data_IF_629303977762
#
_entry.id   IF_629303977762
#
_cell.length_a   1.000
_cell.length_b   1.000
_cell.length_c   1.000
_cell.angle_alpha   90.00
_cell.angle_beta   90.00
_cell.angle_gamma   90.00
#
_symmetry.space_group_name_H-M   'P 1'
#
loop_
_entity.id
_entity.type
_entity.pdbx_description
1 polymer ?
#
# COMPACT_ATOMS: atom_id res chain seq x y z
N UNK A 1 -5.32 6.56 7.65
CA UNK A 1 -4.63 5.42 9.24
C UNK A 1 -5.94 5.34 9.61
N UNK A 2 -6.89 7.01 10.00
CA UNK A 2 -8.09 7.20 10.76
C UNK A 2 -9.22 6.45 9.42
N UNK A 3 -9.27 6.78 8.58
CA UNK A 3 -10.51 6.35 7.84
C UNK A 3 -10.09 4.95 7.74
N UNK A 4 -9.20 3.99 7.58
CA UNK A 4 -8.61 2.35 7.18
C UNK A 4 -9.54 2.28 8.69
N UNK A 5 -8.92 2.70 9.76
CA UNK A 5 -10.08 2.31 11.12
C UNK A 5 -11.37 2.21 11.81
N UNK A 6 -11.65 3.30 11.19
CA UNK A 6 -13.02 3.61 10.83
C UNK A 6 -14.17 2.82 10.01
N UNK A 7 -13.12 1.99 8.40
CA UNK A 7 -14.00 1.37 8.03
C UNK A 7 -14.33 0.04 8.10
N UNK A 8 -13.06 0.03 8.44
CA UNK A 8 -12.76 -1.79 9.37
C UNK A 8 -13.37 -2.32 10.24
N UNK A 9 -13.65 -1.19 11.46
CA UNK A 9 -14.80 -1.31 12.32
C UNK A 9 -16.20 -1.14 11.64
N UNK A 10 -16.66 -0.57 11.12
CA UNK A 10 -17.82 -0.35 10.41
C UNK A 10 -17.96 -1.63 10.02
N UNK A 11 -17.31 -2.72 9.46
CA UNK A 11 -17.51 -3.61 8.31
C UNK A 11 -17.59 -5.06 9.41
N UNK A 12 -17.10 -4.87 10.57
CA UNK A 12 -16.62 -6.36 11.51
C UNK A 12 -18.00 -6.97 11.57
N UNK A 13 -17.84 -8.41 11.27
CA UNK A 13 -19.08 -8.91 12.03
C UNK A 13 -19.50 -9.28 12.77
N UNK A 14 -20.75 -8.79 12.91
CA UNK A 14 -21.52 -9.02 13.97
C UNK A 14 -22.03 -10.69 14.47
N UNK A 15 -21.53 -11.32 15.19
CA UNK A 15 -21.80 -12.95 15.26
C UNK A 15 -23.23 -13.43 15.41
N UNK A 16 -24.26 -13.46 14.41
CA UNK A 16 -25.12 -14.24 13.76
C UNK A 16 -25.61 -13.19 13.41
N UNK A 17 -25.62 -12.34 12.36
CA UNK A 17 -26.12 -11.57 11.68
C UNK A 17 -26.46 -12.37 10.23
N UNK A 18 -27.65 -12.16 9.83
CA UNK A 18 -28.19 -12.89 8.38
C UNK A 18 -27.97 -11.76 7.49
N UNK A 19 -26.93 -11.76 6.41
CA UNK A 19 -26.99 -10.68 5.74
C UNK A 19 -27.16 -11.24 3.91
N UNK A 20 -28.29 -10.33 4.04
CA UNK A 20 -28.70 -10.16 2.21
C UNK A 20 -28.99 -11.57 1.64
N UNK A 21 -29.62 -12.62 2.57
CA UNK A 21 -29.73 -13.68 2.26
C UNK A 21 -28.67 -14.79 1.59
N UNK A 22 -26.87 -14.27 1.47
CA UNK A 22 -26.03 -14.83 0.43
C UNK A 22 -25.63 -15.83 1.31
N UNK A 23 -25.32 -17.02 0.53
CA UNK A 23 -24.72 -18.26 1.22
C UNK A 23 -22.93 -17.45 1.98
N UNK A 24 -23.13 -19.11 3.11
CA UNK A 24 -22.26 -18.41 4.38
C UNK A 24 -21.21 -18.20 3.69
N UNK A 25 -20.76 -19.09 3.05
CA UNK A 25 -19.56 -19.45 2.59
C UNK A 25 -18.67 -18.18 1.79
N UNK A 26 -19.60 -17.21 0.87
CA UNK A 26 -19.18 -15.86 0.49
C UNK A 26 -19.30 -15.03 1.43
N UNK A 27 -19.98 -15.42 2.44
CA UNK A 27 -20.30 -14.16 3.92
C UNK A 27 -18.59 -14.26 4.48
N UNK A 28 -18.70 -15.73 4.75
CA UNK A 28 -17.05 -15.90 5.69
C UNK A 28 -15.53 -15.46 4.77
N UNK A 29 -15.96 -16.00 3.77
CA UNK A 29 -14.46 -15.29 2.91
C UNK A 29 -14.31 -14.06 2.89
N UNK A 30 -16.01 -13.27 2.75
CA UNK A 30 -15.29 -11.63 2.19
C UNK A 30 -15.58 -10.95 3.69
N UNK A 31 -16.70 -11.43 4.13
CA UNK A 31 -16.56 -10.00 5.19
C UNK A 31 -15.70 -10.65 6.97
N UNK A 32 -15.72 -11.86 7.06
CA UNK A 32 -15.29 -12.75 8.54
C UNK A 32 -13.86 -12.37 8.03
N UNK A 33 -13.22 -13.11 7.28
CA UNK A 33 -11.41 -12.84 6.90
C UNK A 33 -11.25 -11.27 7.01
N UNK A 34 -12.27 -10.22 6.34
CA UNK A 34 -12.27 -9.06 6.58
C UNK A 34 -11.49 -8.12 5.12
N UNK A 35 -11.69 -9.66 4.26
CA UNK A 35 -10.90 -9.32 2.57
C UNK A 35 -11.66 -8.08 1.82
N UNK A 36 -13.03 -7.96 2.12
CA UNK A 36 -13.74 -7.05 1.35
C UNK A 36 -13.53 -5.64 1.93
N UNK A 37 -13.36 -5.65 3.78
CA UNK A 37 -13.31 -4.26 3.77
C UNK A 37 -11.83 -3.79 3.95
N UNK A 38 -10.69 -4.34 3.49
CA UNK A 38 -9.27 -4.00 3.15
C UNK A 38 -9.46 -3.80 1.92
N UNK A 39 -10.02 -4.36 0.82
CA UNK A 39 -10.43 -3.90 -0.28
C UNK A 39 -11.22 -2.62 -0.68
N UNK A 40 -12.40 -2.41 0.46
CA UNK A 40 -12.78 -1.58 0.37
C UNK A 40 -11.84 0.19 1.15
N UNK A 41 -11.80 -0.40 1.92
CA UNK A 41 -10.15 0.51 2.93
C UNK A 41 -9.26 1.41 1.82
N UNK A 42 -8.52 0.23 0.97
CA UNK A 42 -7.53 0.28 -0.01
C UNK A 42 -8.03 1.48 -1.10
N UNK A 43 -9.67 1.18 -1.83
CA UNK A 43 -9.84 1.77 -3.15
C UNK A 43 -10.83 2.90 -3.03
N UNK A 44 -11.10 2.95 -2.26
CA UNK A 44 -12.31 4.20 -1.66
C UNK A 44 -11.58 4.71 -0.52
N UNK A 45 -11.47 4.47 0.31
CA UNK A 45 -10.71 5.45 1.80
C UNK A 45 -8.93 6.16 1.58
N UNK A 46 -8.15 5.28 1.09
CA UNK A 46 -6.85 5.26 0.82
C UNK A 46 -6.67 6.12 -0.40
N UNK A 47 -7.28 5.11 -1.71
CA UNK A 47 -6.62 5.91 -3.31
C UNK A 47 -6.84 7.03 -3.68
N UNK A 48 -8.65 7.09 -3.57
CA UNK A 48 -8.94 8.63 -3.96
C UNK A 48 -8.58 9.78 -3.64
N UNK A 49 -7.98 9.88 -2.15
CA UNK A 49 -7.21 10.43 -1.43
C UNK A 49 -5.84 10.91 -2.17
N UNK A 50 -5.33 9.80 -1.93
CA UNK A 50 -4.14 9.91 -2.24
C UNK A 50 -3.83 10.67 -3.97
N UNK A 51 -4.78 9.83 -4.88
CA UNK A 51 -4.57 10.58 -6.22
C UNK A 51 -5.36 12.30 -6.32
N UNK A 52 -6.19 12.82 -5.43
CA UNK A 52 -6.69 13.94 -5.43
C UNK A 52 -5.43 14.67 -5.09
N UNK A 53 -4.73 14.36 -4.00
CA UNK A 53 -3.59 14.96 -3.42
C UNK A 53 -2.46 15.07 -4.43
N UNK A 54 -2.13 14.14 -5.31
CA UNK A 54 -1.65 14.19 -6.43
C UNK A 54 -1.79 15.27 -7.48
N UNK A 55 -2.94 15.85 -7.79
CA UNK A 55 -3.10 16.76 -8.77
C UNK A 55 -3.34 18.00 -8.26
N UNK A 56 -4.44 18.58 -6.97
CA UNK A 56 -4.16 19.59 -6.19
C UNK A 56 -3.69 19.64 -4.90
N UNK A 57 -2.57 19.56 -4.92
CA UNK A 57 -1.41 19.32 -3.32
C UNK A 57 -2.04 20.60 -2.74
N UNK A 58 -2.25 21.56 -3.23
CA UNK A 58 -2.13 22.83 -2.28
C UNK A 58 -3.69 23.09 -2.18
N UNK A 59 -5.03 22.72 -3.02
CA UNK A 59 -6.17 22.88 -2.70
C UNK A 59 -6.34 21.47 -1.86
N UNK A 60 -5.52 20.59 -1.54
CA UNK A 60 -5.91 19.23 -0.72
C UNK A 60 -5.22 20.00 0.59
N UNK A 61 -4.68 20.63 1.27
CA UNK A 61 -4.01 21.19 2.04
C UNK A 61 -4.82 22.86 2.45
N UNK A 62 -5.85 22.78 2.05
CA UNK A 62 -6.10 24.43 1.83
C UNK A 62 -7.31 23.97 3.31
N UNK A 63 -7.46 23.62 4.55
CA UNK A 63 -7.98 23.67 5.78
C UNK A 63 -7.51 23.45 6.76
N UNK A 64 -7.33 24.06 7.89
CA UNK A 64 -6.60 24.03 9.16
C UNK A 64 -6.45 22.11 9.50
N UNK A 65 -7.67 21.64 9.67
CA UNK A 65 -7.23 20.27 9.73
C UNK A 65 -6.06 19.74 8.69
N UNK A 66 -6.49 19.50 7.49
CA UNK A 66 -5.63 19.09 6.60
C UNK A 66 -4.24 19.49 6.96
N UNK A 67 -3.59 20.62 7.17
CA UNK A 67 -2.34 21.25 7.73
C UNK A 67 -2.06 20.74 8.66
N UNK A 68 -2.83 20.30 9.45
CA UNK A 68 -2.44 19.31 10.84
C UNK A 68 -2.11 18.13 10.46
N UNK A 69 -2.86 17.42 9.82
CA UNK A 69 -2.33 15.85 9.19
C UNK A 69 -1.08 15.92 8.43
N UNK A 70 -0.96 17.19 7.84
CA UNK A 70 0.19 17.39 6.94
C UNK A 70 1.56 17.46 7.88
N UNK A 71 1.47 17.91 8.81
CA UNK A 71 2.28 18.22 10.16
C UNK A 71 2.57 16.88 10.64
N UNK A 72 1.69 16.60 11.34
CA UNK A 72 1.54 14.91 12.02
C UNK A 72 2.65 14.17 10.61
N UNK A 73 2.24 13.73 9.35
CA UNK A 73 2.91 12.91 8.75
C UNK A 73 4.16 13.56 8.19
N UNK A 74 4.51 14.68 8.41
CA UNK A 74 5.93 15.52 8.13
C UNK A 74 6.92 14.65 9.65
N UNK A 75 5.96 14.75 10.82
CA UNK A 75 6.65 14.48 12.32
C UNK A 75 6.93 12.93 12.00
N UNK A 76 6.10 12.13 10.84
CA UNK A 76 6.23 10.52 11.18
C UNK A 76 7.75 10.49 10.31
N UNK A 77 7.65 11.23 9.02
CA UNK A 77 8.76 11.18 8.11
C UNK A 77 10.03 11.31 8.78
N UNK A 78 9.75 12.65 9.66
CA UNK A 78 11.48 12.75 10.89
C UNK A 78 11.76 11.67 11.20
N UNK A 79 10.30 11.35 12.27
CA UNK A 79 11.21 10.15 12.82
C UNK A 79 11.88 8.78 12.47
N UNK A 80 11.93 8.62 11.02
CA UNK A 80 12.62 7.28 10.47
C UNK A 80 11.51 6.33 10.30
N UNK A 81 10.69 5.89 10.93
CA UNK A 81 9.64 5.24 10.95
C UNK A 81 9.62 4.71 9.62
N UNK A 82 9.40 5.23 8.43
CA UNK A 82 9.17 4.81 7.27
C UNK A 82 10.34 4.95 6.41
N UNK A 83 11.70 4.94 6.56
CA UNK A 83 12.66 5.16 5.97
C UNK A 83 12.86 4.22 5.41
N UNK A 84 12.91 2.51 5.62
CA UNK A 84 12.93 1.25 4.68
C UNK A 84 12.52 1.97 3.41
N UNK A 85 11.49 2.26 2.96
CA UNK A 85 11.20 2.46 1.66
C UNK A 85 12.39 3.01 0.93
N UNK A 86 13.25 4.33 1.16
CA UNK A 86 14.03 4.63 0.62
C UNK A 86 15.25 3.95 0.13
N UNK A 87 15.62 2.99 1.42
CA UNK A 87 16.36 1.21 0.75
C UNK A 87 16.12 0.79 -0.47
N UNK A 88 14.83 0.28 -0.21
CA UNK A 88 14.37 -0.12 -1.70
C UNK A 88 14.18 0.58 -2.76
N UNK A 89 13.77 1.65 -2.69
CA UNK A 89 13.86 2.24 -4.23
C UNK A 89 14.94 2.51 -4.18
N UNK A 90 16.27 2.41 -3.49
CA UNK A 90 18.22 2.28 -3.86
C UNK A 90 17.87 1.18 -5.02
N UNK A 91 17.73 0.11 -4.14
CA UNK A 91 18.07 -1.20 -4.79
C UNK A 91 17.02 -1.61 -5.91
N UNK A 92 16.07 -0.91 -5.86
CA UNK A 92 15.26 -1.08 -7.36
C UNK A 92 15.97 -0.27 -8.26
N UNK A 93 16.08 1.12 -8.19
CA UNK A 93 16.80 1.99 -8.77
C UNK A 93 18.25 1.01 -9.56
N UNK A 94 19.09 0.64 -8.94
CA UNK A 94 19.73 -0.26 -9.26
C UNK A 94 19.89 -1.19 -10.17
N UNK A 95 19.04 -2.46 -9.50
CA UNK A 95 18.29 -3.25 -10.43
C UNK A 95 17.95 -3.09 -11.51
N UNK A 96 17.22 -1.71 -11.78
CA UNK A 96 16.83 -1.44 -12.99
C UNK A 96 17.63 -0.85 -14.06
N UNK A 97 19.24 -0.63 -13.65
CA UNK A 97 20.13 0.00 -13.94
C UNK A 97 19.72 1.76 -14.59
N UNK A 98 18.62 2.35 -13.89
CA UNK A 98 18.46 3.81 -13.71
C UNK A 98 18.91 3.99 -12.06
N UNK A 99 19.00 4.38 -11.61
CA UNK A 99 19.96 5.08 -10.27
C UNK A 99 19.01 6.32 -10.34
N UNK A 100 18.36 6.54 -8.89
CA UNK A 100 17.61 7.86 -8.54
C UNK A 100 18.60 9.26 -8.43
N UNK A 101 18.09 9.74 -9.54
CA UNK A 101 18.51 11.16 -9.43
C UNK A 101 18.01 11.92 -8.66
N UNK A 102 19.03 12.29 -7.69
CA UNK A 102 18.62 12.84 -5.88
C UNK A 102 18.99 14.80 -6.76
N UNK A 103 17.97 15.34 -6.56
CA UNK A 103 18.11 16.78 -6.85
C UNK A 103 19.21 17.62 -5.33
N UNK A 104 19.15 16.77 -4.35
CA UNK A 104 19.77 17.01 -3.33
C UNK A 104 20.83 17.13 -3.10
N UNK A 105 21.99 17.74 -2.46
CA UNK A 105 23.16 17.83 -2.53
C UNK A 105 23.79 16.10 -1.78
N UNK A 106 24.96 15.35 -2.20
CA UNK A 106 25.13 14.26 -1.59
C UNK A 106 25.29 14.29 -0.07
N UNK A 107 24.66 13.49 0.40
CA UNK A 107 24.15 13.30 2.16
C UNK A 107 26.31 12.71 2.54
N UNK A 108 26.35 13.81 3.25
CA UNK A 108 27.94 13.85 4.03
C UNK A 108 27.74 13.83 5.34
N UNK A 109 29.31 13.06 6.09
CA UNK A 109 28.93 13.03 7.44
C UNK A 109 28.46 12.74 8.50
N UNK A 110 27.88 13.46 9.34
CA UNK A 110 26.60 12.91 10.17
C UNK A 110 24.79 12.90 9.78
N UNK A 111 25.13 13.69 8.64
CA UNK A 111 23.52 13.85 7.93
C UNK A 111 23.39 11.66 7.60
N UNK A 112 24.89 11.38 6.71
CA UNK A 112 24.59 10.13 6.33
C UNK A 112 24.25 9.41 7.25
N UNK A 113 25.13 9.01 8.52
CA UNK A 113 24.80 8.24 9.56
C UNK A 113 23.45 8.43 10.08
N UNK A 114 22.91 9.78 10.27
CA UNK A 114 21.37 10.06 10.94
C UNK A 114 20.04 9.16 9.45
N UNK A 115 20.75 8.75 8.39
CA UNK A 115 19.47 8.46 7.50
C UNK A 115 19.72 7.46 7.20
N UNK A 116 21.38 6.78 7.94
CA UNK A 116 21.33 5.32 7.73
C UNK A 116 20.81 4.69 9.03
N UNK A 117 20.47 5.28 9.97
CA UNK A 117 20.12 4.88 11.29
C UNK A 117 18.87 4.58 11.18
N UNK A 118 17.83 5.83 10.88
CA UNK A 118 16.48 6.06 11.12
C UNK A 118 16.35 4.30 9.84
N UNK A 119 17.10 4.42 8.73
CA UNK A 119 16.77 2.98 7.61
C UNK A 119 16.89 1.81 8.62
N UNK A 120 18.03 1.70 9.38
CA UNK A 120 18.15 0.69 10.16
C UNK A 120 17.02 0.00 11.06
N UNK A 121 16.06 1.51 11.83
CA UNK A 121 14.96 1.54 12.64
C UNK A 121 13.78 0.90 12.15
N UNK A 122 13.86 1.71 11.24
CA UNK A 122 12.52 1.32 10.29
C UNK A 122 13.10 -0.03 10.07
N UNK A 123 13.72 -0.81 9.30
CA UNK A 123 13.64 -1.85 8.55
C UNK A 123 13.69 -3.05 10.04
N UNK A 124 14.19 -2.65 10.78
CA UNK A 124 13.96 -3.58 12.55
C UNK A 124 12.78 -3.53 13.16
N UNK A 125 11.31 -2.62 12.84
CA UNK A 125 10.49 -2.19 13.20
C UNK A 125 9.76 -3.20 12.19
N UNK A 126 10.04 -3.24 10.92
CA UNK A 126 9.05 -3.72 10.15
C UNK A 126 9.35 -5.32 10.34
N UNK A 127 10.99 -5.83 10.56
CA UNK A 127 11.03 -7.16 10.90
C UNK A 127 10.05 -7.52 11.69
N UNK A 128 10.34 -6.71 13.11
CA UNK A 128 9.91 -7.21 14.09
C UNK A 128 8.06 -7.71 14.00
N UNK A 129 7.58 -6.49 13.18
CA UNK A 129 6.12 -6.62 13.26
C UNK A 129 5.92 -7.94 12.08
N UNK A 130 6.66 -8.34 10.96
CA UNK A 130 6.68 -9.44 10.30
C UNK A 130 6.87 -10.60 11.33
N UNK A 131 7.56 -10.68 12.13
CA UNK A 131 7.75 -11.87 13.17
C UNK A 131 6.98 -12.09 13.73
N UNK A 132 6.58 -10.86 14.72
CA UNK A 132 4.99 -11.11 15.28
C UNK A 132 3.55 -11.59 14.48
N UNK A 133 3.71 -11.43 13.26
CA UNK A 133 2.31 -11.76 12.46
C UNK A 133 2.50 -13.05 12.00
N UNK A 134 3.87 -13.39 11.62
CA UNK A 134 4.53 -14.68 11.50
C UNK A 134 4.03 -15.96 12.51
N UNK A 135 4.58 -15.61 13.76
CA UNK A 135 3.97 -15.79 15.24
C UNK A 135 2.48 -16.66 14.81
N UNK A 136 2.08 -15.42 14.97
CA UNK A 136 0.35 -15.40 15.32
C UNK A 136 -0.14 -16.29 13.98
N UNK A 137 0.46 -15.98 12.97
CA UNK A 137 -0.07 -17.04 11.94
C UNK A 137 0.14 -18.59 12.26
N UNK A 138 1.51 -19.13 12.67
CA UNK A 138 1.98 -20.21 12.98
C UNK A 138 1.29 -21.19 14.56
N UNK A 139 1.28 -20.36 15.44
CA UNK A 139 0.47 -20.48 16.50
C UNK A 139 -1.42 -20.23 16.35
N UNK A 140 -1.79 -20.12 15.25
CA UNK A 140 -3.41 -19.87 15.15
C UNK A 140 -3.86 -18.93 15.69
N UNK A 141 -3.54 -18.14 16.12
CA UNK A 141 -3.80 -16.86 17.04
C UNK A 141 -4.42 -15.40 16.04
N UNK A 142 -5.32 -16.62 14.53
CA UNK A 142 -5.72 -15.60 13.83
C UNK A 142 -7.09 -15.68 13.32
N UNK A 143 -7.66 -14.66 12.54
CA UNK A 143 -9.15 -14.80 12.04
C UNK A 143 -9.77 -15.68 11.26
N UNK A 144 -8.49 -16.71 10.71
CA UNK A 144 -8.29 -17.63 9.33
C UNK A 144 -9.07 -18.56 9.97
N UNK A 145 -9.83 -19.45 8.60
CA UNK A 145 -11.17 -20.39 9.08
C UNK A 145 -9.78 -21.55 9.87
N UNK A 146 -10.91 -21.92 10.20
CA UNK A 146 -10.48 -23.03 11.64
C UNK A 146 -10.15 -24.90 10.77
N UNK A 147 -10.23 -24.62 9.44
CA UNK A 147 -10.00 -26.17 8.54
C UNK A 147 -8.66 -25.52 8.34
N UNK A 148 -7.99 -24.13 7.42
CA UNK A 148 -6.97 -24.20 7.15
C UNK A 148 -5.42 -24.19 7.88
N UNK A 149 -4.84 -25.65 7.20
CA UNK A 149 -3.18 -25.61 7.50
C UNK A 149 -2.78 -24.79 8.07
N UNK A 150 -1.68 -23.69 8.92
CA UNK A 150 -0.97 -23.10 9.52
C UNK A 150 -0.12 -22.91 8.12
N UNK A 151 0.41 -23.62 7.89
CA UNK A 151 1.39 -23.54 6.54
C UNK A 151 0.96 -22.55 5.51
N UNK A 152 -0.38 -23.23 4.85
CA UNK A 152 -1.24 -22.58 3.87
C UNK A 152 -1.49 -21.31 4.27
N UNK A 153 -1.83 -20.79 5.64
CA UNK A 153 -2.12 -19.70 6.25
C UNK A 153 -1.61 -18.71 5.69
N UNK A 154 -0.02 -19.25 6.19
CA UNK A 154 1.57 -18.40 5.86
C UNK A 154 1.64 -18.07 4.18
N UNK A 155 1.22 -19.05 3.87
CA UNK A 155 1.52 -18.94 1.80
C UNK A 155 0.52 -17.69 1.52
N UNK A 156 -0.69 -18.15 1.98
CA UNK A 156 -1.73 -17.17 1.56
C UNK A 156 -1.41 -16.21 1.77
N UNK A 157 -0.84 -15.88 2.99
CA UNK A 157 -0.23 -14.18 3.41
C UNK A 157 0.49 -13.55 2.93
N UNK A 158 1.45 -14.30 1.79
CA UNK A 158 2.26 -13.84 1.25
C UNK A 158 2.17 -13.55 -0.07
N UNK A 159 0.83 -14.37 -0.40
CA UNK A 159 0.54 -14.33 -1.89
C UNK A 159 -0.91 -13.28 -1.81
N UNK A 160 -1.29 -12.89 -0.91
CA UNK A 160 -2.09 -12.08 -0.91
C UNK A 160 -1.95 -10.19 -0.57
N UNK A 161 -1.00 -10.38 0.45
CA UNK A 161 -0.05 -9.45 0.82
C UNK A 161 0.71 -9.00 -0.87
N UNK A 162 1.17 -10.02 -1.40
CA UNK A 162 1.72 -9.45 -3.28
C UNK A 162 1.03 -8.66 -3.74
N UNK A 163 0.10 -9.24 -3.89
CA UNK A 163 -1.41 -9.36 -4.90
C UNK A 163 -2.02 -7.47 -4.27
N UNK A 164 -2.46 -7.49 -3.27
CA UNK A 164 -2.50 -6.08 -2.96
C UNK A 164 -1.39 -5.25 -2.81
N UNK A 165 -0.20 -5.37 -2.92
CA UNK A 165 1.11 -4.53 -2.60
C UNK A 165 0.88 -4.24 -4.56
N UNK A 166 0.77 -5.08 -5.21
CA UNK A 166 0.74 -5.07 -6.56
C UNK A 166 -0.26 -4.01 -6.78
N UNK A 167 -1.53 -3.83 -6.39
CA UNK A 167 -2.72 -3.31 -6.78
C UNK A 167 -2.35 -1.90 -6.49
N UNK A 168 -2.02 -1.32 -5.23
CA UNK A 168 -1.45 -0.41 -4.59
C UNK A 168 -0.42 0.50 -5.96
N UNK A 169 0.77 -0.41 -5.75
CA UNK A 169 1.74 0.20 -6.44
C UNK A 169 1.73 0.35 -8.25
N UNK A 170 0.56 -0.39 -8.59
CA UNK A 170 0.27 -0.36 -10.20
C UNK A 170 -0.33 0.66 -10.13
N UNK A 171 -1.50 1.61 -9.50
CA UNK A 171 -2.22 2.29 -9.93
C UNK A 171 -1.84 3.62 -9.72
N UNK A 172 -0.40 3.97 -8.51
CA UNK A 172 0.67 5.16 -8.98
C UNK A 172 1.23 5.44 -10.32
N UNK A 173 2.04 3.54 -10.81
CA UNK A 173 2.34 3.58 -12.11
C UNK A 173 1.71 4.03 -13.16
N UNK A 174 0.22 3.44 -12.99
CA UNK A 174 -1.27 3.86 -13.88
C UNK A 174 -0.84 5.65 -14.44
N UNK A 175 -1.08 6.38 -13.36
CA UNK A 175 -0.88 7.56 -13.07
C UNK A 175 0.36 8.47 -13.76
N UNK A 176 1.81 8.09 -13.29
CA UNK A 176 3.08 8.27 -13.57
C UNK A 176 3.18 8.24 -15.20
N UNK A 177 2.37 6.81 -16.01
CA UNK A 177 2.15 6.70 -17.25
C UNK A 177 0.79 7.49 -17.94
N UNK A 178 -0.08 7.83 -17.39
CA UNK A 178 -1.09 8.65 -18.48
C UNK A 178 -0.16 10.09 -18.76
N UNK A 179 0.91 10.19 -17.84
CA UNK A 179 1.70 11.86 -18.22
C UNK A 179 2.62 11.73 -19.20
N UNK A 180 2.44 9.96 -19.31
CA UNK A 180 3.76 9.82 -20.72
C UNK A 180 3.43 9.69 -21.79
N UNK A 181 3.82 10.68 -22.96
CA UNK A 181 3.35 10.32 -24.36
C UNK A 181 3.60 8.79 -25.15
N UNK A 182 2.70 8.22 -26.11
CA UNK A 182 3.13 7.16 -26.23
C UNK A 182 4.03 6.72 -26.77
N UNK A 183 5.01 7.30 -26.96
CA UNK A 183 6.27 7.15 -27.66
C UNK A 183 7.72 6.76 -27.09
N UNK A 184 6.88 6.80 -25.35
CA UNK A 184 8.10 6.83 -24.53
C UNK A 184 7.00 5.23 -23.31
N UNK A 185 6.34 5.05 -23.72
CA UNK A 185 5.90 3.81 -22.89
C UNK A 185 6.54 2.38 -23.73
N UNK A 186 7.38 2.19 -22.73
CA UNK A 186 8.17 1.02 -23.02
C UNK A 186 7.59 -0.61 -23.70
N UNK A 187 8.77 -1.24 -24.15
CA UNK A 187 8.62 -1.84 -24.87
C UNK A 187 7.79 -3.10 -24.23
N UNK A 188 7.86 -3.57 -23.13
CA UNK A 188 7.08 -5.01 -22.17
C UNK A 188 5.53 -4.79 -23.22
N UNK A 189 5.48 -6.19 -23.08
CA UNK A 189 4.12 -6.84 -23.87
C UNK A 189 3.30 -6.76 -22.84
N UNK A 190 3.50 -7.50 -21.55
CA UNK A 190 2.24 -7.25 -20.36
C UNK A 190 1.85 -5.63 -19.91
N UNK A 191 3.12 -4.79 -19.80
CA UNK A 191 2.75 -3.56 -19.44
C UNK A 191 2.09 -2.82 -20.59
N UNK A 192 2.14 -2.72 -22.01
CA UNK A 192 1.39 -2.42 -23.14
C UNK A 192 0.34 -2.87 -23.22
N UNK A 193 -0.20 -4.09 -23.78
CA UNK A 193 -1.26 -4.55 -22.77
C UNK A 193 -2.26 -3.91 -21.64
N UNK A 194 -2.04 -4.12 -20.75
CA UNK A 194 -2.13 -3.00 -19.49
C UNK A 194 -2.78 -1.63 -19.68
N UNK A 195 -2.11 -0.84 -20.41
CA UNK A 195 -2.02 0.57 -21.30
C UNK A 195 -3.14 0.82 -21.79
N UNK A 196 -3.08 -0.48 -23.32
CA UNK A 196 -4.47 -0.41 -24.02
C UNK A 196 -5.39 -0.82 -23.73
N UNK A 197 -5.42 -1.09 -22.65
CA UNK A 197 -6.85 -1.92 -21.41
C UNK A 197 -7.31 -0.01 -20.82
N UNK A 198 -5.72 0.12 -20.45
CA UNK A 198 -6.38 1.16 -19.35
C UNK A 198 -7.10 2.61 -20.23
N UNK A 199 -6.42 2.74 -21.36
CA UNK A 199 -6.59 4.35 -22.47
C UNK A 199 -7.21 3.90 -23.68
N UNK A 200 -8.27 2.74 -23.59
CA UNK A 200 -9.30 1.97 -24.75
C UNK A 200 -10.68 3.67 -24.46
N UNK A 201 -10.83 4.09 -25.42
CA UNK A 201 -11.51 5.42 -25.31
C UNK A 201 -11.33 6.72 -24.94
N UNK A 202 -10.30 7.42 -25.17
CA UNK A 202 -9.85 8.43 -24.81
C UNK A 202 -8.80 8.40 -23.38
N UNK A 203 -8.89 7.84 -22.77
CA UNK A 203 -8.56 7.59 -21.43
C UNK A 203 -9.32 8.12 -20.24
N UNK A 204 -10.77 7.79 -20.28
CA UNK A 204 -12.17 8.70 -19.34
C UNK A 204 -12.16 7.63 -18.25
N UNK A 205 -10.99 6.28 -17.93
CA UNK A 205 -11.05 5.42 -17.07
C UNK A 205 -9.92 6.08 -16.21
N UNK A 206 -9.64 6.93 -16.34
CA UNK A 206 -8.65 7.94 -15.53
C UNK A 206 -8.79 9.33 -14.88
#
# INVERSE_FOLDING_TARGET
>A
IFIAFVINMSGAPMGGAELWGLPKVIIDIFLVTGFAMISFTAQIGQLATQVNASHCMLDYINTYFAVFTFYVAMAVEFSGLMHVSYFIQMCVGWAAGKPIQSNEPPKTGGVLIFFWARVLISAAVLGFALAVTLEGLFTGNTTMWEGVPNAVAVILFFVLMSIVGMFEGMQIAFFAVAKLPKSERGKSKFAMKTCEALFRRDGHNL
#
